data_IF_733141100386
#
_entry.id   IF_733141100386
#
_cell.length_a   1.000
_cell.length_b   1.000
_cell.length_c   1.000
_cell.angle_alpha   90.00
_cell.angle_beta   90.00
_cell.angle_gamma   90.00
#
_symmetry.space_group_name_H-M   'P 1'
#
loop_
_entity.id
_entity.type
_entity.pdbx_description
1 polymer ?
#
# COMPACT_ATOMS: atom_id res chain seq x y z
N UNK A 1 23.04 -3.54 -3.12
CA UNK A 1 22.01 -4.72 -2.40
C UNK A 1 20.91 -4.09 -1.23
N UNK A 2 21.13 -3.22 -0.31
CA UNK A 2 20.26 -2.65 0.53
C UNK A 2 18.76 -2.15 0.02
N UNK A 3 19.11 -1.11 -1.27
CA UNK A 3 18.02 -0.51 -1.80
C UNK A 3 16.85 -2.00 -2.54
N UNK A 4 17.78 -2.57 -2.67
CA UNK A 4 16.82 -3.63 -3.62
C UNK A 4 15.81 -4.72 -2.65
N UNK A 5 16.90 -5.09 -1.33
CA UNK A 5 15.82 -5.58 0.18
C UNK A 5 14.69 -4.65 0.18
N UNK A 6 14.85 -3.13 0.74
CA UNK A 6 14.02 -2.30 1.14
C UNK A 6 12.70 -2.61 -0.07
N UNK A 7 12.86 -2.63 -1.49
CA UNK A 7 11.73 -2.24 -2.33
C UNK A 7 11.15 -4.05 -2.30
N UNK A 8 12.10 -5.08 -2.15
CA UNK A 8 11.44 -6.55 -1.92
C UNK A 8 10.75 -6.36 -0.65
N UNK A 9 10.97 -5.84 0.26
CA UNK A 9 10.06 -5.87 1.72
C UNK A 9 9.03 -5.03 1.54
N UNK A 10 8.94 -4.14 1.44
CA UNK A 10 7.91 -2.84 0.96
C UNK A 10 6.80 -3.09 0.20
N UNK A 11 7.39 -3.54 -0.93
CA UNK A 11 6.74 -4.01 -2.17
C UNK A 11 6.16 -5.27 -2.32
N UNK A 12 7.43 -5.84 -2.96
CA UNK A 12 7.60 -7.09 -3.44
C UNK A 12 6.39 -8.34 -2.50
N UNK A 13 6.87 -8.27 -0.86
CA UNK A 13 6.52 -9.13 -0.04
C UNK A 13 5.25 -9.00 0.41
N UNK A 14 4.47 -7.62 0.63
CA UNK A 14 3.21 -7.81 0.52
C UNK A 14 2.29 -7.65 -0.48
N UNK A 15 2.78 -7.61 -1.19
CA UNK A 15 2.02 -8.18 -2.80
C UNK A 15 2.09 -9.22 -3.14
N UNK A 16 3.18 -9.77 -2.62
CA UNK A 16 2.81 -11.49 -2.79
C UNK A 16 2.12 -12.20 -1.84
N UNK A 17 1.75 -11.81 -0.97
CA UNK A 17 1.20 -11.88 0.70
C UNK A 17 -0.06 -11.82 0.42
N UNK A 18 -0.56 -10.55 -0.32
CA UNK A 18 -2.09 -10.56 -0.48
C UNK A 18 -2.22 -11.31 -1.20
N UNK A 19 -2.20 -11.78 -2.50
CA UNK A 19 -2.08 -12.74 -3.50
C UNK A 19 -1.83 -14.18 -2.63
N UNK A 20 -1.15 -14.80 -1.83
CA UNK A 20 -0.67 -16.19 -1.50
C UNK A 20 -2.64 -16.24 -0.04
N UNK A 21 -3.18 -14.75 0.32
CA UNK A 21 -3.85 -14.85 1.26
C UNK A 21 -5.19 -15.82 0.23
N UNK A 22 -5.47 -15.22 -0.97
CA UNK A 22 -6.25 -15.40 -1.68
C UNK A 22 -6.43 -17.23 -2.09
N UNK A 23 -5.53 -17.58 -2.02
CA UNK A 23 -5.24 -19.12 -2.39
C UNK A 23 -5.30 -20.03 -0.86
N UNK A 24 -5.53 -19.22 -0.11
CA UNK A 24 -5.22 -20.20 1.35
C UNK A 24 -7.16 -19.78 2.00
N UNK A 25 -7.43 -21.15 2.46
CA UNK A 25 -8.87 -21.42 3.13
C UNK A 25 -9.47 -20.39 4.05
N UNK A 26 -8.65 -18.86 4.60
CA UNK A 26 -9.09 -18.28 5.32
C UNK A 26 -10.76 -17.94 5.57
N UNK A 27 -10.87 -17.69 6.67
CA UNK A 27 -12.21 -16.72 6.33
C UNK A 27 -12.51 -15.85 6.10
N UNK A 28 -13.91 -15.44 5.46
CA UNK A 28 -14.53 -14.15 4.39
C UNK A 28 -13.76 -12.97 5.17
N UNK A 29 -13.82 -12.50 6.28
CA UNK A 29 -13.09 -11.30 6.77
C UNK A 29 -11.74 -11.28 6.60
N UNK A 30 -10.76 -12.26 6.68
CA UNK A 30 -9.52 -11.93 6.41
C UNK A 30 -9.23 -11.94 4.83
N UNK A 31 -9.67 -12.86 4.13
CA UNK A 31 -9.92 -12.63 2.80
C UNK A 31 -10.38 -11.65 1.85
N UNK A 32 -11.51 -10.81 2.91
CA UNK A 32 -11.97 -9.52 2.16
C UNK A 32 -10.77 -8.64 2.48
N UNK A 33 -10.58 -8.12 3.23
CA UNK A 33 -9.95 -6.93 3.90
C UNK A 33 -8.21 -6.96 3.86
N UNK A 34 -8.06 -8.05 4.37
CA UNK A 34 -6.15 -8.08 4.14
C UNK A 34 -5.69 -8.07 3.21
N UNK A 35 -5.72 -8.65 2.06
CA UNK A 35 -4.89 -8.48 0.46
C UNK A 35 -4.90 -7.07 -0.09
N UNK A 36 -6.25 -6.67 0.50
CA UNK A 36 -6.43 -5.07 0.20
C UNK A 36 -5.54 -4.11 1.09
N UNK A 37 -5.60 -4.17 2.38
CA UNK A 37 -4.48 -3.57 2.80
C UNK A 37 -3.10 -3.83 2.69
N UNK A 38 -2.19 -5.29 2.66
CA UNK A 38 -1.45 -5.35 2.00
C UNK A 38 -1.04 -4.47 0.80
N UNK A 39 -2.40 -4.53 -0.54
CA UNK A 39 -1.76 -3.57 -1.46
C UNK A 39 -1.80 -2.27 -1.49
N UNK A 40 -2.31 -2.22 -0.47
CA UNK A 40 -2.92 -0.20 -0.11
C UNK A 40 -0.83 0.28 0.75
N UNK A 41 -0.68 -0.47 1.60
CA UNK A 41 0.84 -0.61 2.19
C UNK A 41 1.85 -0.43 0.68
N UNK A 42 1.60 -1.40 0.03
CA UNK A 42 2.63 -1.77 -1.05
C UNK A 42 2.66 -0.51 -1.67
N UNK A 43 1.43 -0.19 -2.47
CA UNK A 43 1.34 1.33 -3.09
C UNK A 43 1.75 2.57 -2.40
N UNK A 44 1.44 2.77 -1.40
CA UNK A 44 1.70 3.56 -0.16
C UNK A 44 3.84 4.02 0.06
N UNK A 45 3.92 2.17 -0.42
CA UNK A 45 5.35 2.44 -0.08
C UNK A 45 5.90 2.67 -1.27
N UNK A 46 5.73 2.41 -2.43
CA UNK A 46 5.94 2.43 -3.57
C UNK A 46 5.65 4.16 -3.66
N UNK A 47 5.30 5.16 -3.57
CA UNK A 47 5.36 6.34 -3.71
C UNK A 47 6.52 6.69 -2.55
N UNK A 48 6.61 6.15 -1.28
CA UNK A 48 7.76 6.62 -0.93
C UNK A 48 8.70 6.23 -0.73
N UNK A 49 9.06 4.95 -1.50
CA UNK A 49 10.32 4.82 -2.53
C UNK A 49 10.90 5.68 -3.68
N UNK A 50 9.53 6.07 -4.28
CA UNK A 50 10.21 6.79 -5.62
C UNK A 50 10.72 8.33 -5.45
N UNK A 51 10.65 9.20 -4.04
CA UNK A 51 10.65 9.98 -3.67
C UNK A 51 11.47 9.67 -2.35
N UNK A 52 12.54 8.78 -1.98
CA UNK A 52 13.08 8.70 -0.68
C UNK A 52 12.63 8.86 0.22
N UNK A 53 11.37 8.68 0.61
CA UNK A 53 10.86 9.26 1.59
C UNK A 53 10.24 10.24 2.50
N UNK A 54 10.32 11.18 1.02
CA UNK A 54 9.86 12.30 1.07
C UNK A 54 9.00 12.65 0.12
N UNK A 55 7.74 12.42 -0.44
CA UNK A 55 6.88 12.45 -1.51
C UNK A 55 6.35 14.09 -0.70
N UNK A 56 5.88 14.49 -1.94
CA UNK A 56 5.36 16.14 -2.15
C UNK A 56 3.52 15.42 -1.75
N UNK A 57 3.27 16.30 -0.38
CA UNK A 57 1.77 15.78 0.16
C UNK A 57 0.53 15.62 -1.17
N UNK A 58 1.46 16.53 -2.04
CA UNK A 58 -0.03 16.31 -3.24
C UNK A 58 -0.20 14.73 -3.67
N UNK A 59 0.96 14.13 -3.78
CA UNK A 59 1.04 12.72 -3.94
C UNK A 59 0.27 11.63 -2.85
N UNK A 60 0.59 12.27 -1.76
CA UNK A 60 0.16 11.44 -0.99
C UNK A 60 -1.44 11.67 -0.41
N UNK A 61 -2.05 13.07 -0.86
CA UNK A 61 -3.43 13.45 -1.15
C UNK A 61 -4.25 12.79 -2.32
N UNK A 62 -3.23 12.89 -3.42
CA UNK A 62 -4.01 11.86 -4.16
C UNK A 62 -3.87 10.85 -4.22
N UNK A 63 -2.67 9.84 -3.72
CA UNK A 63 -3.54 8.73 -2.89
C UNK A 63 -4.54 8.20 -2.45
N UNK A 64 -4.65 8.94 -1.34
CA UNK A 64 -6.23 8.92 -0.67
C UNK A 64 -7.61 8.94 -1.03
N UNK A 65 -7.16 10.02 -2.01
CA UNK A 65 -8.28 10.40 -2.79
C UNK A 65 -8.83 9.19 -3.92
N UNK A 66 -7.64 8.65 -4.54
CA UNK A 66 -7.52 7.41 -5.36
C UNK A 66 -8.03 5.97 -4.73
N UNK A 67 -7.77 5.73 -2.77
CA UNK A 67 -8.84 4.87 -2.56
C UNK A 67 -9.92 5.46 -2.59
N UNK A 68 -10.50 5.92 -2.18
CA UNK A 68 -11.91 6.92 -1.97
C UNK A 68 -12.80 6.76 -3.30
N UNK A 69 -11.77 6.62 -4.34
CA UNK A 69 -12.02 6.57 -5.73
C UNK A 69 -12.55 5.30 -6.48
N UNK A 70 -11.58 4.52 -5.59
CA UNK A 70 -11.86 3.15 -6.45
C UNK A 70 -12.98 2.87 -5.87
N UNK A 71 -13.13 2.97 -4.21
CA UNK A 71 -14.65 2.19 -4.17
C UNK A 71 -16.16 2.75 -4.96
N UNK A 72 -15.92 4.09 -4.86
CA UNK A 72 -16.68 5.11 -5.41
C UNK A 72 -17.16 4.05 -6.98
N UNK A 73 -16.07 3.69 -7.57
CA UNK A 73 -16.14 3.40 -9.07
C UNK A 73 -16.41 1.54 -9.41
N UNK A 74 -16.62 0.90 -8.00
CA UNK A 74 -16.68 -0.73 -7.39
C UNK A 74 -18.26 -0.08 -7.36
N UNK A 75 -18.30 1.00 -6.67
CA UNK A 75 -20.26 1.05 -6.27
C UNK A 75 -20.78 1.19 -7.52
N UNK A 76 -20.46 1.88 -8.53
CA UNK A 76 -20.54 2.33 -9.91
C UNK A 76 -20.76 1.00 -10.85
N UNK A 77 -20.74 -0.08 -10.45
CA UNK A 77 -20.00 -1.24 -11.32
C UNK A 77 -19.43 -1.08 -12.22
N UNK A 78 -18.34 0.00 -12.33
CA UNK A 78 -17.25 0.35 -13.78
C UNK A 78 -16.00 -0.18 -13.42
N UNK A 79 -15.90 -0.64 -11.95
CA UNK A 79 -14.72 -1.92 -11.08
C UNK A 79 -15.52 -2.83 -11.00
N UNK A 80 -14.99 -4.09 -11.05
CA UNK A 80 -15.02 -5.36 -10.60
C UNK A 80 -14.71 -5.24 -8.90
N UNK A 81 -15.80 -5.28 -8.48
CA UNK A 81 -15.92 -5.58 -6.75
C UNK A 81 -17.06 -5.33 -6.18
N UNK A 82 -17.00 -5.27 -4.86
CA UNK A 82 -17.90 -4.91 -3.68
C UNK A 82 -17.44 -3.84 -2.91
N UNK A 83 -18.65 -2.20 -3.70
CA UNK A 83 -18.18 -1.44 -2.57
C UNK A 83 -18.64 -1.29 -1.38
N UNK A 84 -17.69 -1.56 -0.25
CA UNK A 84 -17.43 -1.72 1.03
C UNK A 84 -16.81 -0.35 2.02
N UNK A 85 -17.11 0.35 2.31
CA UNK A 85 -16.64 1.24 3.03
C UNK A 85 -15.57 1.00 4.04
N UNK A 86 -15.41 -0.24 4.47
CA UNK A 86 -14.89 -0.93 5.26
C UNK A 86 -13.36 -0.95 4.61
N UNK A 87 -13.64 -1.28 2.91
CA UNK A 87 -12.28 -1.36 2.11
C UNK A 87 -11.61 -0.12 2.24
N UNK A 88 -11.80 1.41 2.46
CA UNK A 88 -11.66 2.28 2.70
C UNK A 88 -10.72 2.42 3.68
N UNK A 89 -11.09 2.18 5.05
CA UNK A 89 -10.77 1.82 6.13
C UNK A 89 -9.39 1.17 6.31
N UNK A 90 -9.29 -0.02 5.63
CA UNK A 90 -8.37 -0.73 5.46
C UNK A 90 -7.29 -0.43 4.86
N UNK A 91 -7.79 0.80 3.50
CA UNK A 91 -6.76 0.95 2.84
C UNK A 91 -5.83 2.26 3.64
N UNK A 92 -6.37 3.11 4.28
CA UNK A 92 -6.05 4.15 5.29
C UNK A 92 -5.60 3.55 6.41
N UNK A 93 -5.59 2.74 7.24
CA UNK A 93 -4.96 2.15 8.01
C UNK A 93 -3.65 1.54 7.39
N UNK A 94 -3.33 0.93 6.63
CA UNK A 94 -2.35 0.30 5.25
C UNK A 94 -1.55 0.99 4.97
N UNK A 95 -2.32 2.59 4.55
CA UNK A 95 -1.44 3.46 4.20
C UNK A 95 -0.88 4.45 5.35
N UNK A 96 -1.28 4.53 6.74
CA UNK A 96 -1.04 5.47 7.78
C UNK A 96 0.66 4.28 8.47
N UNK A 97 0.14 3.01 8.12
CA UNK A 97 1.13 1.87 8.91
C UNK A 97 2.31 2.40 7.72
N UNK A 98 2.21 2.26 6.47
CA UNK A 98 3.51 2.61 5.42
C UNK A 98 4.04 3.71 5.88
N UNK A 99 3.34 4.84 5.95
CA UNK A 99 3.69 5.73 6.22
C UNK A 99 4.79 6.22 7.39
N UNK A 100 4.36 5.28 8.67
CA UNK A 100 4.76 5.00 9.63
C UNK A 100 6.05 4.24 9.69
N UNK A 101 6.20 3.31 8.93
CA UNK A 101 7.23 2.07 8.88
C UNK A 101 8.39 2.73 7.93
N UNK A 102 8.13 3.26 7.03
CA UNK A 102 8.87 3.43 5.84
C UNK A 102 9.94 4.45 6.21
N UNK A 103 9.62 5.64 6.99
CA UNK A 103 11.23 6.19 7.74
C UNK A 103 12.09 5.36 8.37
N UNK A 104 11.73 4.25 9.21
CA UNK A 104 12.47 3.55 9.60
C UNK A 104 13.50 2.39 8.97
N UNK A 105 12.86 1.88 7.94
CA UNK A 105 13.06 1.42 7.11
C UNK A 105 14.39 1.90 6.22
N UNK A 106 14.88 3.08 6.29
CA UNK A 106 16.07 3.82 5.75
C UNK A 106 17.22 3.46 6.39
N UNK A 107 17.94 2.41 5.34
CA UNK A 107 19.10 2.28 5.18
C UNK A 107 19.36 3.60 5.23
N UNK A 108 20.12 4.63 5.34
CA UNK A 108 20.82 5.71 5.31
C UNK A 108 21.71 5.29 3.77
N UNK A 109 21.36 5.69 2.76
CA UNK A 109 21.95 5.98 1.39
C UNK A 109 23.00 7.41 1.44
N UNK A 110 23.83 7.00 2.06
CA UNK A 110 24.83 7.68 1.99
C UNK A 110 25.24 8.70 0.72
N UNK A 111 24.45 9.54 -0.28
CA UNK A 111 25.07 10.57 -1.43
C UNK A 111 25.43 11.45 -0.58
N UNK A 112 26.56 11.43 0.21
CA UNK A 112 27.11 12.38 0.12
C UNK A 112 28.10 12.74 -1.00
N UNK A 113 27.93 13.70 -2.08
CA UNK A 113 28.30 13.68 -3.10
C UNK A 113 28.12 15.33 -3.82
N UNK A 114 28.88 16.27 -3.36
CA UNK A 114 28.99 17.71 -3.12
C UNK A 114 27.32 18.58 -3.83
#
# INVERSE_FOLDING_TARGET
MQRTADIFLNLFVPLGLGVLLYLLPLPALLRNYVPDALWAYACTSAILLIWDRSPHRGWLLFLFLSFVLFEALQKTGLVAGTADPGDVLAYFLAAGLALFLNPYFQFKTNNTQL
#
